data_IF_971814228847
#
_entry.id   IF_971814228847
#
_cell.length_a   1.000
_cell.length_b   1.000
_cell.length_c   1.000
_cell.angle_alpha   90.00
_cell.angle_beta   90.00
_cell.angle_gamma   90.00
#
_symmetry.space_group_name_H-M   'P 1'
#
loop_
_entity.id
_entity.type
_entity.pdbx_description
1 polymer ?
#
# COMPACT_ATOMS: atom_id res chain seq x y z
N UNK A 1 14.76 23.95 29.32
CA UNK A 1 14.34 22.42 29.18
C UNK A 1 12.80 22.13 28.98
N UNK A 2 12.44 22.21 27.82
CA UNK A 2 11.23 21.54 27.40
C UNK A 2 10.48 20.08 28.18
N UNK A 3 10.06 19.87 29.05
CA UNK A 3 9.78 18.51 29.49
C UNK A 3 8.35 18.48 28.90
N UNK A 4 8.02 17.24 27.97
CA UNK A 4 7.23 16.95 27.06
C UNK A 4 6.31 16.17 28.36
N UNK A 5 4.79 16.62 28.54
CA UNK A 5 3.81 15.25 29.57
C UNK A 5 3.95 13.95 29.18
N UNK A 6 3.65 13.16 29.47
CA UNK A 6 3.11 11.76 29.15
C UNK A 6 2.14 11.47 28.00
N UNK A 7 1.49 12.81 27.81
CA UNK A 7 0.32 12.65 26.99
C UNK A 7 0.75 13.04 25.29
N UNK A 8 1.91 14.16 25.62
CA UNK A 8 2.17 14.70 24.33
C UNK A 8 3.34 14.00 24.01
N UNK A 9 4.60 12.86 24.78
CA UNK A 9 4.68 11.85 24.37
C UNK A 9 3.85 10.55 23.47
N UNK A 10 3.01 10.74 24.50
CA UNK A 10 1.76 9.32 23.32
C UNK A 10 1.51 9.84 22.21
N UNK A 11 0.75 11.23 22.64
CA UNK A 11 0.23 11.80 20.97
C UNK A 11 1.33 11.80 19.88
N UNK A 12 2.55 11.89 19.93
CA UNK A 12 3.72 11.81 19.22
C UNK A 12 4.10 10.72 18.72
N UNK A 13 3.96 9.77 19.59
CA UNK A 13 4.23 8.22 19.21
C UNK A 13 3.47 7.45 18.09
N UNK A 14 2.01 7.96 18.80
CA UNK A 14 0.82 7.69 18.11
C UNK A 14 0.81 8.29 16.51
N UNK A 15 1.02 9.30 16.52
CA UNK A 15 1.40 10.42 14.98
C UNK A 15 2.19 9.51 14.02
N UNK A 16 3.81 9.34 14.93
CA UNK A 16 4.43 7.90 14.08
C UNK A 16 3.92 6.91 13.72
N UNK A 17 3.34 6.78 14.31
CA UNK A 17 2.94 5.14 13.82
C UNK A 17 1.64 5.21 13.06
N UNK A 18 1.11 6.18 12.71
CA UNK A 18 0.02 6.42 11.51
C UNK A 18 0.97 6.14 10.85
N UNK A 19 1.97 7.57 10.54
CA UNK A 19 3.19 7.92 9.28
C UNK A 19 3.85 6.04 9.03
N UNK A 20 4.24 5.65 9.62
CA UNK A 20 4.78 4.22 9.32
C UNK A 20 3.66 3.29 9.33
N UNK A 21 2.61 3.24 9.07
CA UNK A 21 1.28 2.18 8.85
C UNK A 21 1.10 2.28 7.49
N UNK A 22 0.69 3.85 7.47
CA UNK A 22 0.50 4.74 5.84
C UNK A 22 1.47 3.99 4.65
N UNK A 23 2.88 4.02 5.14
CA UNK A 23 3.88 4.07 4.32
C UNK A 23 4.08 2.70 4.10
N UNK A 24 3.70 1.59 4.69
CA UNK A 24 3.69 0.06 5.14
C UNK A 24 2.76 -0.08 4.03
N UNK A 25 1.60 0.26 4.45
CA UNK A 25 0.40 -0.20 3.43
C UNK A 25 0.36 0.46 2.01
N UNK A 26 0.62 1.46 1.74
CA UNK A 26 1.22 2.15 0.26
C UNK A 26 1.92 1.12 0.05
N UNK A 27 3.29 0.91 0.39
CA UNK A 27 4.52 -0.25 0.08
C UNK A 27 3.53 -1.86 -0.63
N UNK A 28 2.96 -1.94 0.34
CA UNK A 28 2.19 -3.57 0.17
C UNK A 28 1.27 -3.24 -1.10
N UNK A 29 0.37 -2.33 -0.88
CA UNK A 29 -0.34 -1.82 -2.11
C UNK A 29 0.09 -2.10 -3.38
N UNK A 30 0.97 -0.96 -3.96
CA UNK A 30 1.83 -1.06 -5.00
C UNK A 30 2.78 -2.33 -5.70
N UNK A 31 3.38 -2.79 -4.43
CA UNK A 31 3.97 -3.96 -5.05
C UNK A 31 2.98 -4.83 -5.88
N UNK A 32 2.77 -5.47 -4.24
CA UNK A 32 1.16 -6.59 -4.67
C UNK A 32 0.54 -6.17 -6.41
N UNK A 33 -0.06 -4.97 -6.39
CA UNK A 33 -0.38 -4.62 -7.92
C UNK A 33 0.15 -4.59 -8.73
N UNK A 34 1.56 -4.10 -8.79
CA UNK A 34 2.69 -4.18 -9.98
C UNK A 34 2.56 -5.62 -10.06
N UNK A 35 3.00 -6.30 -9.01
CA UNK A 35 3.03 -7.94 -9.49
C UNK A 35 1.88 -8.58 -10.15
N UNK A 36 1.06 -8.06 -9.59
CA UNK A 36 -0.40 -8.49 -10.30
C UNK A 36 -0.48 -8.23 -11.86
N UNK A 37 -0.37 -7.13 -12.20
CA UNK A 37 -0.53 -6.70 -13.56
C UNK A 37 0.70 -7.00 -14.45
N UNK A 38 1.79 -7.71 -13.92
CA UNK A 38 2.60 -8.73 -14.46
C UNK A 38 3.97 -7.33 -14.55
N UNK A 39 3.97 -7.00 -14.18
CA UNK A 39 5.73 -6.04 -13.79
C UNK A 39 6.77 -6.93 -13.41
N UNK A 40 7.83 -6.49 -13.92
CA UNK A 40 9.25 -7.22 -13.31
C UNK A 40 9.04 -6.49 -11.76
N UNK A 41 10.39 -7.34 -11.20
CA UNK A 41 10.62 -6.50 -9.37
C UNK A 41 11.30 -5.20 -9.49
N UNK A 42 12.12 -5.39 -10.93
CA UNK A 42 13.26 -3.71 -10.91
C UNK A 42 11.93 -2.71 -11.11
N UNK A 43 10.63 -3.08 -11.86
CA UNK A 43 9.89 -2.07 -12.36
C UNK A 43 8.94 -1.71 -11.15
N UNK A 44 9.03 -2.45 -10.34
CA UNK A 44 8.30 -2.10 -9.11
C UNK A 44 8.59 -1.68 -7.82
N UNK A 45 9.92 -1.53 -7.82
CA UNK A 45 10.84 -1.53 -6.56
C UNK A 45 10.88 0.25 -7.10
N UNK A 46 11.13 0.62 -8.53
CA UNK A 46 11.59 1.60 -9.11
C UNK A 46 10.25 2.59 -8.78
N UNK A 47 9.07 2.05 -9.05
CA UNK A 47 7.56 2.56 -8.59
C UNK A 47 7.44 2.38 -7.43
N UNK A 48 8.04 1.77 -6.28
CA UNK A 48 7.91 1.91 -4.99
C UNK A 48 8.69 3.21 -4.40
N UNK A 49 9.96 3.24 -5.04
CA UNK A 49 11.03 4.45 -4.94
C UNK A 49 10.19 6.10 -5.09
N UNK A 50 9.46 5.98 -6.60
CA UNK A 50 9.03 7.15 -6.75
C UNK A 50 7.33 7.17 -6.30
N UNK A 51 6.66 6.54 -5.28
CA UNK A 51 5.75 6.62 -4.72
C UNK A 51 6.02 7.04 -3.06
N UNK A 52 7.02 6.78 -2.43
CA UNK A 52 7.84 7.02 -1.33
C UNK A 52 9.45 7.30 -1.50
N UNK A 53 9.98 8.64 -1.93
CA UNK A 53 10.92 10.04 -2.24
C UNK A 53 11.87 9.28 -1.03
N UNK A 54 10.50 9.72 0.63
CA UNK A 54 11.48 9.69 1.28
C UNK A 54 11.99 8.85 2.11
N UNK A 55 11.80 7.52 1.68
CA UNK A 55 12.25 6.41 1.84
C UNK A 55 13.89 6.01 1.89
N UNK A 56 14.57 6.09 2.79
CA UNK A 56 16.43 5.11 2.13
C UNK A 56 15.59 4.12 1.02
N UNK A 57 16.47 4.27 0.11
CA UNK A 57 17.05 3.17 -1.17
C UNK A 57 17.07 2.03 -0.24
N UNK A 58 17.69 1.63 0.27
CA UNK A 58 17.97 0.33 1.56
C UNK A 58 17.32 -0.11 1.86
N UNK A 59 15.60 0.35 2.58
CA UNK A 59 14.48 0.40 2.49
C UNK A 59 13.14 -0.12 2.11
N UNK A 60 13.37 1.11 1.44
CA UNK A 60 12.05 0.73 -0.12
C UNK A 60 12.82 -1.22 -1.10
N UNK A 61 13.71 -0.92 -0.93
CA UNK A 61 14.56 -2.46 -1.32
C UNK A 61 14.00 -3.51 -0.59
N UNK A 62 14.35 -3.00 0.55
CA UNK A 62 13.30 -4.52 1.43
C UNK A 62 12.47 -4.56 2.23
N UNK A 63 11.82 -3.70 2.01
CA UNK A 63 10.10 -3.74 1.90
C UNK A 63 9.46 -4.63 0.49
N UNK A 64 10.08 -3.70 -0.71
CA UNK A 64 9.89 -4.37 -2.16
C UNK A 64 9.85 -5.81 -2.32
N UNK A 65 11.61 -6.50 -1.44
CA UNK A 65 11.51 -7.66 -1.29
C UNK A 65 10.79 -8.51 -0.65
N UNK A 66 10.39 -8.43 0.45
CA UNK A 66 9.47 -8.40 1.63
C UNK A 66 7.86 -8.82 0.89
N UNK A 67 7.39 -7.82 0.59
CA UNK A 67 6.28 -7.92 -0.26
C UNK A 67 5.68 -8.91 -1.41
N UNK A 68 7.05 -8.97 -2.32
CA UNK A 68 7.28 -9.43 -4.07
C UNK A 68 7.43 -10.64 -3.17
N UNK A 69 8.25 -11.21 -2.49
CA UNK A 69 8.20 -12.66 -1.80
C UNK A 69 6.63 -13.14 -1.37
N UNK A 70 6.21 -12.39 -0.91
CA UNK A 70 4.59 -12.83 -0.07
C UNK A 70 3.40 -13.36 -1.52
N UNK A 71 3.71 -12.83 -2.28
CA UNK A 71 2.60 -12.69 -3.68
C UNK A 71 3.34 -13.67 -4.54
N UNK A 72 4.43 -14.35 -4.62
CA UNK A 72 5.35 -15.61 -4.66
C UNK A 72 4.98 -17.00 -4.19
N UNK A 73 4.52 -16.93 -3.30
CA UNK A 73 4.38 -17.96 -2.97
C UNK A 73 3.04 -18.76 -3.53
N UNK A 74 3.37 -19.16 -4.59
CA UNK A 74 2.19 -19.96 -4.97
C UNK A 74 1.55 -21.48 -3.65
N UNK A 75 2.32 -21.03 -2.83
CA UNK A 75 2.03 -22.71 -1.57
C UNK A 75 1.06 -22.04 -0.29
N UNK A 76 -0.09 -22.45 -0.81
CA UNK A 76 -1.48 -22.37 0.27
C UNK A 76 -1.06 -22.37 1.56
N UNK A 77 -0.16 -23.18 2.25
CA UNK A 77 0.16 -23.17 3.18
C UNK A 77 0.93 -22.02 3.61
N UNK A 78 1.69 -21.36 3.06
CA UNK A 78 2.61 -20.07 3.54
C UNK A 78 1.85 -19.07 2.96
N UNK A 79 0.98 -18.90 2.29
CA UNK A 79 -0.39 -18.00 2.15
C UNK A 79 -0.84 -17.79 3.32
N UNK A 80 -1.38 -18.92 3.98
CA UNK A 80 -2.29 -19.07 5.26
C UNK A 80 -1.96 -18.39 6.75
N UNK A 81 -0.31 -19.03 6.65
CA UNK A 81 0.43 -18.46 7.71
C UNK A 81 0.64 -17.49 7.60
N UNK A 82 0.67 -16.65 6.67
CA UNK A 82 1.05 -15.25 6.56
C UNK A 82 -0.09 -14.36 7.17
N UNK A 83 -1.31 -14.50 6.25
CA UNK A 83 -2.59 -14.21 6.72
C UNK A 83 -2.96 -14.53 8.14
N UNK A 84 -2.59 -15.38 9.18
CA UNK A 84 -2.68 -15.65 10.09
C UNK A 84 -1.69 -14.77 11.16
N UNK A 85 -0.65 -14.86 11.34
CA UNK A 85 0.99 -13.58 11.57
C UNK A 85 0.21 -12.61 11.04
N UNK A 86 -0.48 -12.03 10.00
CA UNK A 86 -0.88 -10.57 10.12
C UNK A 86 -2.28 -10.41 10.86
N UNK A 87 -3.08 -11.32 10.98
CA UNK A 87 -4.01 -11.06 11.80
C UNK A 87 -3.91 -10.67 13.27
N UNK A 88 -2.74 -11.62 13.51
CA UNK A 88 -2.00 -11.45 14.83
C UNK A 88 -1.57 -9.99 15.13
N UNK A 89 -0.74 -9.66 14.06
CA UNK A 89 -0.16 -8.74 14.41
C UNK A 89 -0.94 -7.44 14.24
N UNK A 90 -1.96 -7.81 13.63
CA UNK A 90 -3.36 -6.82 13.39
C UNK A 90 -3.70 -6.27 14.68
N UNK A 91 -4.14 -7.68 15.43
CA UNK A 91 -4.54 -7.41 16.89
C UNK A 91 -4.08 -7.00 17.53
N UNK A 92 -2.57 -7.48 17.93
CA UNK A 92 -1.38 -6.74 18.66
C UNK A 92 -1.70 -5.10 18.86
N UNK A 93 -1.90 -4.49 17.14
CA UNK A 93 -1.62 -3.22 16.94
C UNK A 93 -2.43 -2.52 17.06
N UNK A 94 -4.25 -3.50 17.07
CA UNK A 94 -5.70 -2.62 17.57
C UNK A 94 -5.43 -2.52 19.07
N UNK A 95 -5.44 -3.40 19.61
CA UNK A 95 -4.52 -3.37 21.42
C UNK A 95 -3.83 -1.94 21.38
N UNK A 96 -2.83 -2.09 21.11
CA UNK A 96 -2.13 -0.99 21.43
C UNK A 96 -1.96 0.35 20.73
N UNK A 97 -2.21 0.31 19.58
CA UNK A 97 -3.19 1.65 19.30
C UNK A 97 -4.21 2.20 18.86
N UNK A 98 -5.06 1.34 18.71
CA UNK A 98 -6.58 1.33 18.09
C UNK A 98 -7.02 1.26 17.30
N UNK A 99 -8.14 1.44 16.99
CA UNK A 99 -8.77 0.97 15.06
C UNK A 99 -7.55 1.61 14.15
N UNK A 100 -7.65 3.11 14.46
CA UNK A 100 -7.29 4.44 13.64
C UNK A 100 -5.86 3.80 12.62
N UNK A 101 -5.27 3.06 13.48
CA UNK A 101 -3.91 2.60 13.06
C UNK A 101 -4.13 1.52 12.30
N UNK A 102 -5.23 0.46 12.13
CA UNK A 102 -5.60 -0.30 11.61
C UNK A 102 -5.64 -0.11 9.83
N UNK A 103 -7.13 1.37 10.19
CA UNK A 103 -7.72 2.36 9.43
C UNK A 103 -6.72 2.94 8.55
N UNK A 104 -5.88 3.54 9.08
CA UNK A 104 -4.02 4.25 8.09
C UNK A 104 -3.76 3.32 7.22
N UNK A 105 -3.20 1.87 7.67
CA UNK A 105 -2.58 0.87 6.55
C UNK A 105 -3.08 0.76 5.80
N UNK A 106 -4.90 0.79 5.66
CA UNK A 106 -5.71 -0.32 5.48
C UNK A 106 -5.97 0.93 3.76
N UNK A 107 -6.26 2.10 4.33
CA UNK A 107 -5.96 3.45 3.58
C UNK A 107 -4.98 3.43 2.79
N UNK A 108 -4.03 3.29 3.46
CA UNK A 108 -2.46 3.32 2.88
C UNK A 108 -2.78 2.09 1.17
N UNK A 109 -2.43 0.44 1.76
CA UNK A 109 -2.56 -0.05 1.12
C UNK A 109 -3.65 -0.11 -0.32
N UNK A 110 -4.88 0.32 0.02
CA UNK A 110 -5.69 1.06 -0.99
C UNK A 110 -5.03 2.13 -2.21
N UNK A 111 -4.24 3.03 -1.56
CA UNK A 111 -3.78 4.12 -2.13
C UNK A 111 -2.61 3.80 -3.34
N UNK A 112 -1.95 2.86 -2.43
CA UNK A 112 -0.93 2.37 -2.89
C UNK A 112 -0.84 1.16 -4.19
N UNK A 113 -2.17 0.47 -4.17
CA UNK A 113 -2.57 0.01 -5.11
C UNK A 113 -3.16 0.97 -6.50
N UNK A 114 -3.99 1.76 -5.81
CA UNK A 114 -4.77 2.71 -7.22
C UNK A 114 -3.45 3.14 -7.65
N UNK A 115 -2.63 3.81 -6.89
CA UNK A 115 -1.17 4.75 -7.38
C UNK A 115 -0.54 3.23 -8.50
N UNK A 116 -0.53 2.44 -8.27
CA UNK A 116 0.27 1.09 -9.06
C UNK A 116 -0.65 0.61 -10.50
N UNK A 117 -1.96 0.81 -10.31
CA UNK A 117 -2.58 0.54 -11.36
C UNK A 117 -2.59 1.89 -12.80
N UNK A 118 -2.70 2.94 -11.72
CA UNK A 118 -2.41 3.88 -12.59
C UNK A 118 -1.11 4.56 -13.61
N UNK A 119 -0.56 3.95 -12.34
CA UNK A 119 0.94 4.10 -13.51
C UNK A 119 1.08 2.91 -14.16
N UNK A 120 0.43 1.76 -13.97
CA UNK A 120 0.61 0.85 -14.87
C UNK A 120 0.14 0.73 -16.39
N UNK A 121 -1.08 1.67 -16.41
CA UNK A 121 -2.16 2.22 -17.43
C UNK A 121 -1.28 3.16 -18.08
N UNK A 122 -0.62 4.53 -17.74
CA UNK A 122 -0.07 5.47 -17.93
C UNK A 122 1.41 5.56 -18.74
N UNK A 123 2.17 4.98 -18.27
CA UNK A 123 3.76 4.55 -18.75
C UNK A 123 3.94 3.31 -18.83
N UNK A 124 3.14 1.76 -18.74
CA UNK A 124 3.29 1.29 -19.43
C UNK A 124 1.99 0.53 -20.26
N UNK A 125 1.19 1.32 -20.61
CA UNK A 125 0.35 1.32 -22.09
C UNK A 125 -0.52 0.36 -21.72
N UNK A 126 -0.60 -0.34 -20.05
CA UNK A 126 -1.37 -1.80 -20.21
C UNK A 126 -3.28 -1.27 -19.89
N UNK A 127 -3.86 -1.81 -21.09
CA UNK A 127 -5.24 -1.77 -20.51
C UNK A 127 -5.84 -2.88 -19.96
N UNK A 128 -6.71 -2.20 -18.99
CA UNK A 128 -7.44 -3.35 -17.71
C UNK A 128 -8.69 -3.62 -18.26
N UNK A 129 -9.15 -4.58 -17.98
CA UNK A 129 -10.55 -5.30 -18.50
C UNK A 129 -11.36 -5.51 -17.52
N UNK A 130 -12.52 -5.38 -17.24
CA UNK A 130 -13.48 -5.45 -16.05
C UNK A 130 -13.32 -6.89 -14.80
N UNK A 131 -12.76 -7.58 -15.90
CA UNK A 131 -12.34 -9.02 -14.96
C UNK A 131 -11.40 -8.57 -14.39
N UNK A 132 -10.08 -7.66 -14.55
CA UNK A 132 -9.08 -7.62 -14.09
C UNK A 132 -8.96 -6.88 -12.86
N UNK A 133 -9.83 -5.49 -13.29
CA UNK A 133 -10.42 -4.68 -12.45
C UNK A 133 -11.48 -5.03 -11.26
N UNK A 134 -12.15 -6.25 -11.32
CA UNK A 134 -12.74 -6.31 -10.20
C UNK A 134 -12.40 -7.44 -9.28
N UNK A 135 -11.21 -8.35 -9.92
CA UNK A 135 -10.19 -8.86 -8.84
C UNK A 135 -9.54 -7.83 -7.61
N UNK A 136 -8.62 -6.67 -8.61
CA UNK A 136 -8.54 -5.72 -7.74
C UNK A 136 -9.16 -5.69 -6.90
N UNK A 137 -10.66 -4.61 -7.17
CA UNK A 137 -11.26 -4.81 -5.99
C UNK A 137 -11.89 -5.81 -4.87
N UNK A 138 -11.78 -6.75 -5.44
CA UNK A 138 -11.87 -7.87 -4.56
C UNK A 138 -10.77 -7.94 -3.44
N UNK A 139 -9.69 -7.92 -3.70
CA UNK A 139 -8.67 -7.74 -2.90
C UNK A 139 -8.15 -6.85 -2.14
N UNK A 140 -8.97 -5.18 -2.54
CA UNK A 140 -9.02 -4.02 -2.00
C UNK A 140 -10.10 -3.84 -0.71
N UNK A 141 -11.23 -5.02 -0.91
CA UNK A 141 -12.58 -4.63 -0.84
C UNK A 141 -13.29 -3.69 -0.54
N UNK A 142 -13.44 -3.07 -1.89
CA UNK A 142 -14.30 -2.47 -2.98
C UNK A 142 -14.87 -2.88 -3.68
N UNK A 143 -16.39 -2.40 -4.14
CA UNK A 143 -16.76 -2.02 -5.00
C UNK A 143 -16.09 -1.71 -6.37
N UNK A 144 -16.36 -2.51 -7.75
CA UNK A 144 -16.08 -2.11 -8.70
C UNK A 144 -15.84 -0.27 -9.09
N UNK A 145 -17.28 -0.02 -8.40
CA UNK A 145 -17.48 1.02 -8.91
C UNK A 145 -16.55 2.13 -8.12
N UNK A 146 -16.21 1.82 -6.73
CA UNK A 146 -15.56 2.87 -5.69
C UNK A 146 -14.02 2.58 -6.44
N UNK A 147 -13.61 1.39 -6.88
CA UNK A 147 -12.11 1.42 -7.70
C UNK A 147 -11.96 1.90 -8.92
N UNK A 148 -12.72 2.21 -9.60
CA UNK A 148 -13.00 2.90 -10.62
C UNK A 148 -13.03 4.70 -10.63
N UNK A 149 -13.59 4.48 -9.85
CA UNK A 149 -14.05 6.48 -9.26
C UNK A 149 -12.74 6.65 -8.69
N UNK A 150 -11.98 5.78 -7.68
CA UNK A 150 -10.69 6.24 -7.19
C UNK A 150 -9.27 6.04 -8.36
N UNK A 151 -9.36 5.60 -9.26
CA UNK A 151 -8.70 5.14 -10.21
C UNK A 151 -8.81 6.50 -11.29
N UNK A 152 -9.88 7.00 -11.63
CA UNK A 152 -10.16 8.15 -12.59
C UNK A 152 -9.60 9.11 -11.84
N UNK A 153 -9.93 9.32 -10.58
CA UNK A 153 -9.76 10.50 -10.28
C UNK A 153 -8.52 10.50 -9.94
N UNK A 154 -7.00 9.16 -10.04
CA UNK A 154 -6.13 9.37 -9.57
C UNK A 154 -5.56 9.73 -11.33
N UNK A 155 -5.90 9.08 -12.46
CA UNK A 155 -5.50 9.51 -13.45
C UNK A 155 -5.57 11.09 -14.08
N UNK A 156 -6.44 11.54 -13.50
CA UNK A 156 -7.29 12.97 -13.74
C UNK A 156 -5.76 13.91 -12.73
N UNK A 157 -5.52 13.62 -11.95
CA UNK A 157 -4.31 14.24 -10.92
C UNK A 157 -3.30 13.95 -12.07
N UNK A 158 -2.33 12.63 -12.15
CA UNK A 158 -1.33 12.44 -13.19
C UNK A 158 -1.63 13.16 -14.75
N UNK A 159 -2.34 12.80 -14.90
CA UNK A 159 -2.20 13.91 -16.72
C UNK A 159 -2.58 15.35 -16.82
N UNK A 160 -3.24 15.79 -15.15
CA UNK A 160 -2.75 17.31 -14.99
C UNK A 160 -2.23 17.66 -13.59
N UNK A 161 -1.05 17.39 -13.29
CA UNK A 161 0.11 17.69 -12.46
C UNK A 161 0.41 19.05 -12.21
N UNK A 162 -0.78 20.19 -12.38
CA UNK A 162 0.15 21.57 -12.28
C UNK A 162 -1.09 22.55 -12.11
N UNK A 163 -2.16 21.75 -12.02
CA UNK A 163 -4.03 21.84 -11.09
C UNK A 163 -4.18 21.56 -10.01
N UNK A 164 -2.42 21.73 -9.02
CA UNK A 164 -2.56 21.64 -7.77
C UNK A 164 -2.67 22.82 -6.75
#
# INVERSE_FOLDING_TARGET
MLLWTMDQMRELQLQWARELYWQEGQARGAIRTCKAMGLDFADALQHLQALLPELPQVNAERLARYYWKEESSANAVAKIDYEIDRRTDREINRVWYGEEYCKSFDEGYINGAVKALAEVIMNYGISLNDSCLQNEADYLNLSLGELRERLDAKLKEMEHPEEK
#
